data_IF_564972643484
#
_entry.id   IF_564972643484
#
_cell.length_a   1.000
_cell.length_b   1.000
_cell.length_c   1.000
_cell.angle_alpha   90.00
_cell.angle_beta   90.00
_cell.angle_gamma   90.00
#
_symmetry.space_group_name_H-M   'P 1'
#
loop_
_entity.id
_entity.type
_entity.pdbx_description
1 polymer ?
#
# COMPACT_ATOMS: atom_id res chain seq x y z
N UNK A 1 8.37 -10.37 -12.46
CA UNK A 1 7.08 -11.77 -12.29
C UNK A 1 5.36 -11.37 -11.43
N UNK A 2 4.48 -11.48 -12.08
CA UNK A 2 3.42 -11.16 -11.78
C UNK A 2 2.53 -12.44 -10.94
N UNK A 3 2.28 -12.45 -9.84
CA UNK A 3 1.37 -13.28 -8.89
C UNK A 3 0.43 -12.77 -8.73
N UNK A 4 -0.74 -13.09 -9.83
CA UNK A 4 -2.02 -12.95 -10.45
C UNK A 4 -2.94 -12.86 -9.27
N UNK A 5 -2.87 -14.75 -8.42
CA UNK A 5 -3.82 -15.07 -7.56
C UNK A 5 -3.42 -14.26 -6.03
N UNK A 6 -2.07 -14.01 -6.23
CA UNK A 6 -1.67 -13.71 -4.74
C UNK A 6 -2.55 -12.30 -4.87
N UNK A 7 -2.18 -11.55 -6.02
CA UNK A 7 -2.95 -9.82 -6.58
C UNK A 7 -4.46 -9.99 -5.93
N UNK A 8 -5.15 -10.75 -6.75
CA UNK A 8 -6.87 -10.83 -6.60
C UNK A 8 -6.89 -11.21 -5.09
N UNK A 9 -6.42 -12.37 -4.33
CA UNK A 9 -6.30 -12.29 -2.86
C UNK A 9 -6.55 -10.88 -2.01
N UNK A 10 -5.20 -10.32 -2.41
CA UNK A 10 -4.87 -8.86 -1.24
C UNK A 10 -6.50 -7.98 -2.29
N UNK A 11 -6.48 -7.61 -3.33
CA UNK A 11 -7.14 -6.78 -3.74
C UNK A 11 -8.95 -7.10 -3.15
N UNK A 12 -9.03 -8.55 -3.43
CA UNK A 12 -10.60 -8.70 -2.34
C UNK A 12 -10.58 -8.26 -0.92
N UNK A 13 -9.42 -8.88 -0.54
CA UNK A 13 -9.64 -8.51 0.87
C UNK A 13 -9.55 -6.95 1.35
N UNK A 14 -8.88 -6.63 0.67
CA UNK A 14 -8.52 -4.62 0.56
C UNK A 14 -9.80 -3.97 0.67
N UNK A 15 -10.64 -4.62 -1.00
CA UNK A 15 -11.65 -3.85 -1.00
C UNK A 15 -12.36 -4.36 0.49
N UNK A 16 -12.63 -5.06 1.02
CA UNK A 16 -13.47 -5.70 2.12
C UNK A 16 -13.31 -4.32 3.42
N UNK A 17 -11.84 -4.15 3.46
CA UNK A 17 -11.64 -3.82 4.55
C UNK A 17 -12.17 -1.88 3.97
N UNK A 18 -11.61 -1.81 3.32
CA UNK A 18 -12.00 0.01 2.93
C UNK A 18 -13.37 0.42 2.52
N UNK A 19 -14.29 -0.89 2.29
CA UNK A 19 -15.68 -0.42 2.65
C UNK A 19 -15.98 -0.68 3.94
N UNK A 20 -15.59 -0.89 5.18
CA UNK A 20 -15.81 -1.22 6.05
C UNK A 20 -16.87 -2.72 6.24
N UNK A 21 -16.54 -3.37 5.45
CA UNK A 21 -17.24 -4.99 5.61
C UNK A 21 -16.77 -5.69 6.60
N UNK A 22 -15.26 -6.14 6.44
CA UNK A 22 -14.62 -6.87 7.67
C UNK A 22 -13.90 -5.65 8.75
N UNK A 23 -13.58 -6.23 9.64
CA UNK A 23 -12.41 -5.38 10.94
C UNK A 23 -11.02 -5.26 10.35
N UNK A 24 -10.26 -4.45 11.12
CA UNK A 24 -8.86 -4.64 10.60
C UNK A 24 -8.38 -5.97 11.50
N UNK A 25 -8.82 -6.39 12.17
CA UNK A 25 -8.49 -7.84 12.91
C UNK A 25 -8.47 -8.63 11.77
N UNK A 26 -10.06 -8.87 11.24
CA UNK A 26 -10.60 -9.78 10.59
C UNK A 26 -9.67 -9.77 9.18
N UNK A 27 -9.30 -8.64 8.74
CA UNK A 27 -8.02 -8.47 7.32
C UNK A 27 -6.89 -9.20 7.72
N UNK A 28 -6.39 -8.59 8.72
CA UNK A 28 -4.98 -9.15 9.19
C UNK A 28 -5.33 -11.01 9.21
N UNK A 29 -5.90 -11.49 9.72
CA UNK A 29 -5.93 -12.98 9.71
C UNK A 29 -5.98 -13.31 8.32
N UNK A 30 -6.96 -12.74 7.50
CA UNK A 30 -7.35 -13.15 5.90
C UNK A 30 -5.78 -13.11 5.27
N UNK A 31 -5.00 -12.41 5.28
CA UNK A 31 -3.73 -11.86 4.62
C UNK A 31 -2.74 -12.79 4.96
N UNK A 32 -3.31 -13.31 6.10
CA UNK A 32 -1.93 -14.26 6.80
C UNK A 32 -2.22 -15.54 6.24
N UNK A 33 -3.31 -16.20 6.24
CA UNK A 33 -3.52 -16.90 5.77
C UNK A 33 -4.02 -17.00 3.93
N UNK A 34 -3.98 -16.21 3.23
CA UNK A 34 -3.73 -15.68 2.12
C UNK A 34 -3.21 -15.03 1.18
N UNK A 35 -2.05 -14.31 1.61
CA UNK A 35 -1.30 -12.97 0.77
C UNK A 35 0.21 -13.45 1.73
N UNK A 36 0.58 -13.64 2.66
CA UNK A 36 1.99 -13.34 3.39
C UNK A 36 1.71 -14.40 4.99
N UNK A 37 2.95 -14.52 5.35
CA UNK A 37 3.23 -15.83 6.24
C UNK A 37 3.15 -14.76 7.49
N UNK A 38 2.95 -13.65 7.55
CA UNK A 38 3.28 -12.35 8.64
C UNK A 38 3.16 -11.15 7.73
N UNK A 39 3.28 -10.15 8.73
CA UNK A 39 2.94 -8.61 8.66
C UNK A 39 4.92 -8.18 8.89
N UNK A 40 5.78 -8.53 8.78
CA UNK A 40 7.26 -8.20 8.88
C UNK A 40 7.80 -7.94 7.50
N UNK A 41 8.93 -7.07 7.24
CA UNK A 41 9.24 -6.83 5.73
C UNK A 41 9.48 -8.38 5.20
N UNK A 42 10.77 -8.96 6.05
CA UNK A 42 10.92 -10.33 5.95
C UNK A 42 10.27 -11.40 5.56
N UNK A 43 8.91 -11.09 5.77
CA UNK A 43 8.01 -12.37 5.60
C UNK A 43 6.86 -11.95 4.53
N UNK A 44 7.26 -10.53 4.31
CA UNK A 44 6.07 -10.43 2.64
C UNK A 44 6.64 -11.65 1.60
N UNK A 45 7.93 -11.23 1.71
CA UNK A 45 8.79 -12.23 0.29
C UNK A 45 8.45 -13.66 0.05
N UNK A 46 8.12 -14.43 1.40
CA UNK A 46 8.01 -15.54 1.77
C UNK A 46 6.85 -16.39 2.27
N UNK A 47 6.04 -15.90 1.67
CA UNK A 47 4.85 -16.22 1.84
C UNK A 47 4.51 -17.92 1.77
N UNK A 48 3.86 -19.13 2.48
CA UNK A 48 4.23 -20.24 1.92
C UNK A 48 3.57 -20.82 0.66
N UNK A 49 2.57 -19.37 0.19
CA UNK A 49 1.57 -19.72 -1.24
C UNK A 49 2.26 -18.90 -1.76
N UNK A 50 3.68 -18.25 -1.75
CA UNK A 50 4.31 -17.81 -2.85
C UNK A 50 5.21 -18.17 -3.53
N UNK A 51 4.97 -18.91 -5.23
CA UNK A 51 5.78 -19.19 -6.00
C UNK A 51 6.88 -18.46 -6.72
N UNK A 52 6.93 -17.48 -6.38
CA UNK A 52 7.64 -16.12 -6.66
C UNK A 52 7.64 -14.72 -5.76
N UNK A 53 8.56 -14.40 -6.11
CA UNK A 53 8.47 -12.78 -5.16
C UNK A 53 7.95 -11.42 -6.89
N UNK A 54 6.81 -11.14 -6.24
CA UNK A 54 5.64 -10.16 -6.80
C UNK A 54 6.37 -8.92 -6.17
N UNK A 55 6.79 -8.39 -7.09
CA UNK A 55 7.08 -6.54 -6.21
C UNK A 55 6.30 -5.59 -5.86
N UNK A 56 4.99 -5.95 -6.36
CA UNK A 56 4.15 -4.98 -5.93
C UNK A 56 3.67 -5.55 -4.56
N UNK A 57 3.81 -6.50 -4.15
CA UNK A 57 2.96 -7.07 -2.63
C UNK A 57 3.31 -6.10 -1.21
N UNK A 58 5.11 -6.11 -1.30
CA UNK A 58 5.86 -5.67 -0.43
C UNK A 58 4.74 -3.97 -0.09
N UNK A 59 4.77 -2.92 -1.44
CA UNK A 59 4.07 -2.05 -1.20
C UNK A 59 3.03 -1.40 -0.56
N UNK A 60 2.00 -2.71 -1.34
CA UNK A 60 0.69 -2.89 -1.27
C UNK A 60 0.57 -3.23 0.28
N UNK A 61 1.27 -3.99 1.13
CA UNK A 61 1.16 -4.60 2.58
C UNK A 61 1.63 -3.24 3.28
N UNK A 62 2.62 -2.68 2.65
CA UNK A 62 3.01 -1.14 3.42
C UNK A 62 1.61 -0.25 3.71
N UNK A 63 1.23 -0.51 2.41
CA UNK A 63 0.31 0.59 2.09
C UNK A 63 -1.09 0.17 3.03
N UNK A 64 -1.45 -0.98 3.23
CA UNK A 64 -2.25 -1.74 4.09
C UNK A 64 -2.48 -1.17 5.69
N UNK A 65 -1.24 -1.57 6.25
CA UNK A 65 -0.60 -1.13 7.52
C UNK A 65 -0.87 0.27 7.90
N UNK A 66 -1.11 1.27 6.73
CA UNK A 66 -1.66 2.72 7.11
C UNK A 66 -2.95 3.00 7.37
N UNK A 67 -3.78 1.77 7.09
CA UNK A 67 -5.34 1.73 7.15
C UNK A 67 -5.39 1.15 8.93
N UNK A 68 -4.29 1.10 9.24
CA UNK A 68 -4.45 -0.01 10.40
C UNK A 68 -4.54 0.90 12.14
N UNK A 69 -5.00 0.39 13.55
CA UNK A 69 -4.99 0.46 14.67
C UNK A 69 -4.54 -0.20 15.11
N UNK A 70 -3.13 -0.50 16.08
CA UNK A 70 -2.71 -1.83 16.32
C UNK A 70 -3.71 -1.52 18.07
N UNK A 71 -3.99 -0.70 18.43
CA UNK A 71 -4.76 -0.52 19.88
C UNK A 71 -6.24 -0.95 20.17
N UNK A 72 -7.01 -1.41 18.84
CA UNK A 72 -8.18 -1.71 18.54
C UNK A 72 -8.76 -2.18 17.40
N UNK A 73 -9.49 -3.15 17.67
CA UNK A 73 -10.66 -3.42 16.41
C UNK A 73 -11.61 -2.64 16.05
N UNK A 74 -11.06 -2.48 14.56
CA UNK A 74 -12.33 -1.48 14.35
C UNK A 74 -12.97 -1.65 12.70
N UNK A 75 -13.59 -0.99 12.21
CA UNK A 75 -14.12 -1.09 10.60
C UNK A 75 -14.13 0.17 10.36
N UNK A 76 -13.37 0.62 9.04
CA UNK A 76 -13.40 1.66 8.13
C UNK A 76 -14.62 2.05 7.89
N UNK A 77 -15.55 2.65 8.76
CA UNK A 77 -16.67 3.54 8.55
C UNK A 77 -16.86 4.51 9.73
N UNK A 78 -17.93 5.23 9.69
CA UNK A 78 -18.18 6.13 10.75
C UNK A 78 -17.27 7.32 11.03
N UNK A 79 -16.66 7.52 12.33
CA UNK A 79 -15.42 7.89 12.91
C UNK A 79 -14.35 7.16 11.61
N UNK A 80 -14.16 6.60 11.17
CA UNK A 80 -13.09 5.59 10.80
C UNK A 80 -12.99 5.59 9.61
N UNK A 81 -13.64 5.77 8.60
CA UNK A 81 -14.54 5.60 7.58
C UNK A 81 -13.19 6.67 6.77
N UNK A 82 -12.12 5.96 5.69
CA UNK A 82 -11.42 6.58 4.48
C UNK A 82 -12.06 7.65 4.36
N UNK A 83 -11.06 8.86 3.43
CA UNK A 83 -11.60 9.73 3.25
C UNK A 83 -11.23 9.48 1.56
N UNK A 84 -12.90 10.29 0.70
CA UNK A 84 -12.65 10.15 -0.62
C UNK A 84 -11.17 10.16 -1.43
N UNK A 85 -10.59 10.74 -0.80
CA UNK A 85 -8.90 10.64 -1.54
C UNK A 85 -7.76 9.51 -1.39
N UNK A 86 -8.50 9.46 0.04
CA UNK A 86 -8.04 7.33 0.26
C UNK A 86 -8.84 7.01 -0.39
N UNK A 87 -9.88 6.79 -0.61
CA UNK A 87 -10.46 5.59 -1.17
C UNK A 87 -10.34 5.74 -2.50
N UNK A 88 -10.30 6.75 -3.41
CA UNK A 88 -9.24 6.94 -4.67
C UNK A 88 -8.19 6.21 -4.69
N UNK A 89 -7.26 6.43 -3.38
CA UNK A 89 -6.08 5.63 -3.49
C UNK A 89 -6.14 4.26 -3.95
N UNK A 90 -6.99 3.81 -2.65
CA UNK A 90 -7.37 2.30 -2.84
C UNK A 90 -7.88 1.51 -4.17
N UNK A 91 -8.89 2.26 -4.36
CA UNK A 91 -9.60 1.81 -6.02
C UNK A 91 -8.52 1.94 -7.19
N UNK A 92 -7.55 2.53 -7.11
CA UNK A 92 -6.32 2.36 -8.21
C UNK A 92 -5.36 1.28 -7.59
N UNK A 93 -5.07 0.86 -6.45
CA UNK A 93 -4.65 -0.20 -5.90
C UNK A 93 -4.85 -1.36 -6.21
N UNK A 94 -6.32 -1.59 -5.87
CA UNK A 94 -7.31 -2.71 -6.46
C UNK A 94 -7.17 -2.85 -7.85
N UNK A 95 -7.36 -1.53 -8.96
CA UNK A 95 -7.14 -1.68 -9.83
C UNK A 95 -5.91 -2.30 -10.71
N UNK A 96 -4.73 -2.02 -10.01
CA UNK A 96 -3.38 -2.49 -10.43
C UNK A 96 -3.10 -4.32 -10.26
N UNK A 97 -4.11 -4.13 -8.77
CA UNK A 97 -3.66 -5.62 -8.46
C UNK A 97 -4.80 -6.58 -9.15
N UNK A 98 -5.71 -5.91 -10.30
CA UNK A 98 -6.39 -6.92 -10.96
C UNK A 98 -5.73 -6.85 -12.71
N UNK A 99 -4.43 -6.01 -12.75
CA UNK A 99 -4.10 -5.80 -13.73
C UNK A 99 -2.44 -7.01 -14.33
N UNK A 100 -2.14 -7.75 -15.35
CA UNK A 100 -1.17 -8.39 -15.56
C UNK A 100 0.27 -7.59 -15.80
N UNK A 101 0.31 -6.14 -14.98
CA UNK A 101 1.35 -5.44 -14.98
C UNK A 101 2.50 -5.79 -14.36
N UNK A 102 3.62 -5.84 -15.12
CA UNK A 102 4.83 -5.81 -13.66
C UNK A 102 4.97 -4.50 -12.91
N UNK A 103 5.63 -4.60 -11.57
CA UNK A 103 5.04 -3.71 -10.94
C UNK A 103 7.14 -2.41 -11.25
N UNK A 104 6.74 -1.79 -11.63
CA UNK A 104 7.81 -0.76 -12.15
C UNK A 104 9.03 0.03 -11.63
N UNK A 105 8.02 0.72 -10.68
CA UNK A 105 8.42 1.53 -9.52
C UNK A 105 9.57 0.83 -8.54
N UNK A 106 10.80 1.55 -8.39
CA UNK A 106 11.38 1.06 -7.43
C UNK A 106 11.38 0.95 -6.33
N UNK A 107 11.98 0.07 -5.28
CA UNK A 107 11.59 -0.03 -3.74
C UNK A 107 12.09 1.88 -3.02
N UNK A 108 11.13 1.92 -2.20
CA UNK A 108 11.23 3.38 -1.82
C UNK A 108 10.72 2.72 0.01
N UNK A 109 11.84 2.96 0.61
CA UNK A 109 11.57 2.65 2.12
C UNK A 109 10.74 3.65 2.89
N UNK A 110 9.13 4.02 2.57
CA UNK A 110 8.47 4.26 3.56
C UNK A 110 8.75 4.68 5.03
N UNK A 111 8.96 3.99 5.61
CA UNK A 111 9.31 3.97 6.89
C UNK A 111 10.10 5.23 7.95
N UNK A 112 9.70 5.53 9.02
CA UNK A 112 10.51 6.94 9.32
C UNK A 112 11.82 6.48 9.32
N UNK A 113 12.92 7.03 9.57
CA UNK A 113 14.28 7.06 10.29
C UNK A 113 14.17 6.13 11.31
N UNK A 114 13.82 7.02 11.97
CA UNK A 114 13.56 6.99 13.49
C UNK A 114 13.37 5.40 13.87
N UNK A 115 12.33 4.40 13.38
CA UNK A 115 12.02 2.98 13.86
C UNK A 115 13.22 2.59 13.68
N UNK A 116 13.96 2.67 12.93
CA UNK A 116 15.60 1.67 12.51
C UNK A 116 16.14 2.10 13.96
N UNK A 117 16.02 1.20 15.20
CA UNK A 117 16.55 1.68 16.35
C UNK A 117 17.87 0.79 16.68
N UNK A 118 19.09 1.43 15.87
CA UNK A 118 20.61 1.41 16.09
C UNK A 118 21.23 1.42 17.20
N UNK A 119 21.64 1.24 18.63
CA UNK A 119 22.28 2.02 19.59
C UNK A 119 23.41 2.79 19.04
N UNK A 120 23.92 2.49 17.61
CA UNK A 120 25.02 3.80 17.00
C UNK A 120 24.35 4.73 16.89
N UNK A 121 22.84 4.49 16.39
CA UNK A 121 22.57 5.82 15.81
C UNK A 121 21.73 6.43 17.08
N UNK A 122 21.01 5.91 17.91
CA UNK A 122 20.56 6.62 19.35
C UNK A 122 21.70 7.48 19.60
N UNK A 123 23.14 6.97 20.21
CA UNK A 123 24.30 7.61 20.60
C UNK A 123 25.03 8.72 19.69
N UNK A 124 25.17 8.61 18.39
CA UNK A 124 25.06 10.05 17.80
C UNK A 124 24.24 10.63 17.56
N UNK A 125 22.80 10.62 17.79
CA UNK A 125 21.68 11.33 17.82
C UNK A 125 21.79 12.70 19.40
N UNK A 126 22.28 11.56 20.22
CA UNK A 126 22.32 12.34 21.42
C UNK A 126 23.72 13.39 21.45
N UNK A 127 24.62 12.61 20.94
CA UNK A 127 25.77 13.61 20.53
C UNK A 127 25.48 14.82 19.77
N UNK A 128 25.21 14.83 18.76
CA UNK A 128 24.41 15.53 17.69
C UNK A 128 23.14 16.45 18.58
N UNK A 129 22.82 16.47 19.17
CA UNK A 129 21.43 16.91 19.90
C UNK A 129 19.96 17.17 19.02
N UNK A 130 20.26 16.21 18.52
CA UNK A 130 18.79 15.48 17.76
C UNK A 130 19.49 15.92 16.57
N UNK A 131 20.47 16.43 15.78
CA UNK A 131 20.57 16.95 14.15
C UNK A 131 20.82 15.73 13.44
N UNK A 132 21.34 15.02 13.77
CA UNK A 132 21.61 13.62 13.17
C UNK A 132 20.23 13.63 12.76
N UNK A 133 19.43 13.15 13.47
CA UNK A 133 17.64 12.70 12.67
C UNK A 133 17.08 13.62 12.13
N UNK A 134 17.34 15.09 12.48
CA UNK A 134 17.04 16.10 11.95
C UNK A 134 16.96 15.96 10.41
N UNK A 135 18.66 15.85 10.13
CA UNK A 135 18.83 15.74 8.49
C UNK A 135 18.59 14.53 8.09
N UNK A 136 18.37 13.47 9.07
CA UNK A 136 18.31 12.11 7.93
C UNK A 136 16.69 12.03 7.64
N UNK A 137 15.56 12.90 8.21
CA UNK A 137 14.50 13.27 7.98
C UNK A 137 14.78 14.35 6.78
N UNK A 138 15.22 15.09 6.63
CA UNK A 138 16.00 16.21 5.33
C UNK A 138 15.96 15.11 4.38
N UNK A 139 17.03 14.15 4.41
CA UNK A 139 17.39 12.97 3.75
C UNK A 139 16.46 12.61 3.00
N UNK A 140 15.86 11.61 4.06
CA UNK A 140 14.40 10.65 3.36
C UNK A 140 13.55 11.76 2.83
N UNK A 141 12.88 12.81 3.25
CA UNK A 141 12.04 13.98 2.88
C UNK A 141 12.44 14.26 1.06
N UNK A 142 13.65 14.39 0.84
CA UNK A 142 14.48 14.81 -0.55
C UNK A 142 14.14 13.39 -1.00
N UNK A 143 14.65 12.25 -1.03
CA UNK A 143 14.78 10.88 -1.39
C UNK A 143 13.38 10.98 -1.75
N UNK A 144 12.25 10.78 -1.03
CA UNK A 144 10.68 10.69 -1.61
C UNK A 144 10.12 11.74 -2.34
N UNK A 145 10.91 12.83 -2.36
CA UNK A 145 10.76 13.67 -3.69
C UNK A 145 11.01 13.39 -4.74
N UNK A 146 12.51 12.96 -5.09
CA UNK A 146 13.18 12.33 -6.01
C UNK A 146 12.07 11.13 -6.46
N UNK A 147 11.72 10.18 -5.70
CA UNK A 147 10.84 8.88 -6.01
C UNK A 147 9.87 9.49 -6.61
N UNK A 148 8.99 10.38 -6.11
CA UNK A 148 7.75 10.75 -6.89
C UNK A 148 8.47 11.39 -8.21
N UNK A 149 9.38 11.63 -8.33
CA UNK A 149 9.63 12.25 -9.74
C UNK A 149 9.57 11.03 -11.02
N UNK A 150 9.86 10.20 -10.86
CA UNK A 150 10.71 8.92 -11.58
C UNK A 150 9.06 8.36 -12.50
N UNK A 151 8.17 8.60 -11.64
CA UNK A 151 6.71 8.76 -13.00
C UNK A 151 5.58 9.48 -12.42
N UNK A 152 4.20 9.16 -12.79
CA UNK A 152 3.23 9.91 -12.60
C UNK A 152 2.79 9.87 -10.88
N UNK A 153 3.02 10.49 -10.16
CA UNK A 153 3.40 9.74 -8.92
C UNK A 153 1.34 9.99 -8.16
N UNK A 154 1.07 10.59 -9.52
CA UNK A 154 -1.12 11.13 -8.92
C UNK A 154 -1.52 9.72 -9.24
N UNK A 155 -1.05 8.80 -10.34
CA UNK A 155 -1.71 7.61 -10.63
C UNK A 155 -1.22 5.89 -10.08
N UNK A 156 0.10 6.21 -9.40
CA UNK A 156 0.51 5.07 -8.26
C UNK A 156 -0.49 4.15 -8.11
N UNK A 157 -0.36 2.85 -7.97
CA UNK A 157 1.09 2.40 -8.39
C UNK A 157 1.38 2.13 -9.89
N UNK A 158 0.19 2.59 -10.92
CA UNK A 158 0.66 2.88 -12.16
C UNK A 158 2.22 3.93 -12.38
N UNK A 159 2.99 3.75 -13.18
CA UNK A 159 4.10 4.04 -13.54
C UNK A 159 3.77 5.38 -15.10
N UNK A 160 2.76 4.98 -15.59
CA UNK A 160 2.17 5.34 -16.99
C UNK A 160 0.78 5.67 -17.29
N UNK A 161 1.07 6.59 -17.78
CA UNK A 161 -0.65 7.24 -17.76
C UNK A 161 -1.45 6.76 -18.88
N UNK A 162 -0.83 5.97 -19.83
CA UNK A 162 -1.67 4.74 -20.33
C UNK A 162 -2.09 3.73 -20.30
N UNK A 163 -0.86 2.71 -19.09
CA UNK A 163 -1.13 1.89 -18.48
C UNK A 163 -2.59 1.73 -17.24
N UNK A 164 -2.86 3.13 -17.07
CA UNK A 164 -3.90 3.52 -16.03
C UNK A 164 -5.38 3.34 -16.51
N UNK A 165 -5.23 4.58 -17.79
CA UNK A 165 -6.12 4.57 -18.59
C UNK A 165 -6.89 2.83 -19.55
N UNK A 166 -5.76 2.14 -19.94
CA UNK A 166 -6.08 0.61 -20.22
C UNK A 166 -6.80 0.17 -19.72
N UNK A 167 -5.77 0.19 -18.44
CA UNK A 167 -7.07 -0.55 -17.31
C UNK A 167 -7.86 -0.15 -16.88
N UNK A 168 -8.14 0.99 -16.70
CA UNK A 168 -9.97 1.13 -16.14
C UNK A 168 -10.63 1.12 -17.44
N UNK A 169 -10.60 0.97 -18.39
CA UNK A 169 -11.11 0.31 -19.64
C UNK A 169 -11.80 -1.48 -19.44
N UNK A 170 -10.50 -2.50 -19.52
CA UNK A 170 -11.26 -3.27 -18.41
C UNK A 170 -11.69 -3.73 -17.58
N UNK A 171 -11.71 -2.59 -17.00
CA UNK A 171 -12.18 -2.69 -15.29
C UNK A 171 -13.74 -1.63 -15.28
N UNK A 172 -14.67 -1.98 -15.76
CA UNK A 172 -15.96 -0.55 -16.15
C UNK A 172 -16.08 -0.34 -14.48
N UNK A 173 -16.33 -1.36 -13.61
CA UNK A 173 -17.12 -0.65 -11.84
C UNK A 173 -15.88 0.57 -11.48
N UNK A 174 -14.67 0.54 -11.91
CA UNK A 174 -13.75 1.65 -11.45
C UNK A 174 -13.49 2.73 -11.90
N UNK A 175 -14.15 2.92 -13.18
CA UNK A 175 -13.85 4.25 -14.14
C UNK A 175 -14.89 5.57 -13.36
N UNK A 176 -15.41 5.20 -12.68
CA UNK A 176 -16.29 6.37 -11.96
C UNK A 176 -17.05 6.46 -12.86
N UNK A 177 -18.00 5.90 -13.54
CA UNK A 177 -18.67 6.26 -14.31
C UNK A 177 -20.12 6.23 -13.26
N UNK A 178 -20.78 6.91 -12.62
CA UNK A 178 -22.44 6.92 -11.77
C UNK A 178 -22.91 6.41 -13.14
N UNK A 179 -23.95 5.10 -12.93
CA UNK A 179 -24.86 4.45 -12.98
C UNK A 179 -25.75 5.24 -12.94
N UNK A 180 -25.82 6.02 -14.53
CA UNK A 180 -26.80 7.07 -14.69
C UNK A 180 -28.67 6.14 -14.33
N UNK A 181 -28.54 4.98 -13.77
CA UNK A 181 -29.83 4.39 -13.73
C UNK A 181 -30.30 4.25 -12.06
N UNK A 182 -29.76 4.92 -11.06
CA UNK A 182 -30.41 4.99 -10.06
C UNK A 182 -31.28 6.44 -9.27
N UNK A 183 -32.33 6.71 -10.62
CA UNK A 183 -33.62 7.03 -10.32
C UNK A 183 -34.31 6.75 -11.42
N UNK A 184 -35.69 6.05 -10.99
CA UNK A 184 -36.52 5.61 -11.17
C UNK A 184 -37.39 5.22 -9.97
#
# INVERSE_FOLDING_TARGET
MVDTERRKKLAFHLRQLSVGLITNDDFESNLMDDVTNGWLPEQFYRAKEAKFDDPIIQPMLLLCWGLYDDTRQHKLKGSDKLSDESLKIIARCILFLHSDQEYEWPYFDTNNPLLKFSFKEVVINILTLGQYYRNKRKEHHQAYLEFQKLGNFDIWPFLKVEDYNEQLKRQPFLNGQQNKFAIA
#
